data_IF_243051747158
#
_entry.id   IF_243051747158
#
_cell.length_a   1.000
_cell.length_b   1.000
_cell.length_c   1.000
_cell.angle_alpha   90.00
_cell.angle_beta   90.00
_cell.angle_gamma   90.00
#
_symmetry.space_group_name_H-M   'P 1'
#
loop_
_entity.id
_entity.type
_entity.pdbx_description
1 polymer ?
#
# COMPACT_ATOMS: atom_id res chain seq x y z
N UNK A 1 -23.91 9.61 2.52
CA UNK A 1 -24.52 7.97 1.60
C UNK A 1 -24.05 6.81 1.19
N UNK A 2 -24.05 6.27 1.72
CA UNK A 2 -23.35 4.67 1.96
C UNK A 2 -22.84 4.45 0.81
N UNK A 3 -23.46 3.94 -0.48
CA UNK A 3 -23.21 3.56 -1.27
C UNK A 3 -22.37 4.16 -1.62
N UNK A 4 -22.00 5.33 -1.81
CA UNK A 4 -21.35 5.89 -2.34
C UNK A 4 -20.15 6.00 -1.64
N UNK A 5 -19.69 5.91 -0.77
CA UNK A 5 -19.23 5.86 0.22
C UNK A 5 -17.98 4.61 0.03
N UNK A 6 -18.97 3.50 -0.15
CA UNK A 6 -18.35 2.85 -0.19
C UNK A 6 -17.39 1.79 -1.82
N UNK A 7 -18.20 2.57 -2.57
CA UNK A 7 -17.52 2.54 -3.96
C UNK A 7 -16.07 3.58 -4.48
N UNK A 8 -16.10 4.79 -3.46
CA UNK A 8 -15.28 5.30 -3.20
C UNK A 8 -14.03 5.23 -2.12
N UNK A 9 -14.32 4.04 -1.06
CA UNK A 9 -13.44 3.75 -0.22
C UNK A 9 -12.18 3.09 -0.36
N UNK A 10 -12.08 2.52 -1.66
CA UNK A 10 -10.87 1.39 -2.12
C UNK A 10 -10.41 2.63 -2.94
N UNK A 11 -11.18 3.55 -3.66
CA UNK A 11 -10.21 4.08 -4.79
C UNK A 11 -9.34 5.23 -4.06
N UNK A 12 -9.86 5.79 -3.33
CA UNK A 12 -9.35 6.84 -2.60
C UNK A 12 -8.44 6.48 -1.31
N UNK A 13 -8.47 5.23 -0.83
CA UNK A 13 -6.75 4.50 0.10
C UNK A 13 -5.83 4.31 -1.21
N UNK A 14 -5.87 4.21 -2.55
CA UNK A 14 -4.64 3.98 -3.36
C UNK A 14 -4.01 4.90 -3.49
N UNK A 15 -4.19 6.31 -3.10
CA UNK A 15 -3.44 7.19 -3.17
C UNK A 15 -1.97 7.29 -1.79
N UNK A 16 -2.73 6.67 -0.68
CA UNK A 16 -2.46 6.61 0.55
C UNK A 16 -1.56 5.21 0.54
N UNK A 17 -2.08 4.24 0.07
CA UNK A 17 -1.18 3.15 -0.09
C UNK A 17 0.72 3.15 -0.86
N UNK A 18 0.27 4.15 -1.90
CA UNK A 18 1.34 4.28 -3.10
C UNK A 18 2.37 5.00 -1.86
N UNK A 19 2.41 5.60 -0.80
CA UNK A 19 2.71 6.22 0.01
C UNK A 19 3.39 5.69 1.71
N UNK A 20 2.65 4.59 1.76
CA UNK A 20 2.58 4.47 3.03
C UNK A 20 4.20 4.30 3.91
N UNK A 21 4.74 3.63 3.22
CA UNK A 21 6.39 3.51 3.85
C UNK A 21 7.06 4.61 3.87
N UNK A 22 6.55 5.80 2.88
CA UNK A 22 7.17 7.24 3.23
C UNK A 22 6.22 8.00 4.57
N UNK A 23 5.05 8.10 4.92
CA UNK A 23 3.87 8.43 5.55
C UNK A 23 4.54 7.76 6.93
N UNK A 24 4.72 6.46 7.16
CA UNK A 24 5.57 6.27 8.40
C UNK A 24 6.71 7.26 9.26
N UNK A 25 7.29 7.65 8.42
CA UNK A 25 8.10 8.76 8.61
C UNK A 25 7.29 9.77 10.09
N UNK A 26 6.39 10.42 9.47
CA UNK A 26 5.18 10.92 9.70
C UNK A 26 4.66 10.31 11.56
N UNK A 27 5.77 9.76 11.67
CA UNK A 27 4.93 9.06 13.36
C UNK A 27 3.63 8.64 13.56
N UNK A 28 3.40 9.13 14.74
CA UNK A 28 1.63 8.80 14.89
C UNK A 28 0.52 9.33 14.30
N UNK A 29 1.19 10.26 13.53
CA UNK A 29 -0.09 10.15 12.01
C UNK A 29 -0.50 9.23 11.35
N UNK A 30 0.33 7.77 11.19
CA UNK A 30 -0.11 6.83 10.09
C UNK A 30 -1.01 5.63 11.19
N UNK A 31 -0.94 5.63 12.69
CA UNK A 31 -1.48 4.89 13.26
C UNK A 31 -3.18 5.20 13.19
N UNK A 32 -3.17 6.87 13.17
CA UNK A 32 -4.10 7.49 13.70
C UNK A 32 -5.42 8.09 12.26
N UNK A 33 -4.68 6.78 11.32
CA UNK A 33 -4.87 7.59 9.56
C UNK A 33 -5.07 6.25 9.15
N UNK A 34 -4.35 5.33 9.31
CA UNK A 34 -4.61 3.60 8.82
C UNK A 34 -4.35 2.49 9.66
N UNK A 35 -4.40 2.80 10.71
CA UNK A 35 -4.47 1.41 11.87
C UNK A 35 -6.07 0.84 12.01
N UNK A 36 -5.15 -0.51 12.21
CA UNK A 36 -6.56 -1.93 11.80
C UNK A 36 -7.39 -2.06 13.47
N UNK A 37 -8.12 -2.33 13.72
CA UNK A 37 -9.31 -1.95 14.89
C UNK A 37 -7.66 -3.04 16.29
N UNK A 38 -7.75 -4.51 15.77
CA UNK A 38 -6.79 -4.86 16.83
C UNK A 38 -5.28 -4.40 16.74
N UNK A 39 -5.32 -3.80 15.53
CA UNK A 39 -3.48 -2.56 16.36
C UNK A 39 -3.84 -1.89 17.60
N UNK A 40 -4.91 -0.78 17.04
CA UNK A 40 -5.64 -0.19 17.69
C UNK A 40 -5.34 -0.54 19.06
N UNK A 41 -6.05 -1.46 19.11
CA UNK A 41 -6.53 -2.26 20.47
C UNK A 41 -5.60 -2.64 21.27
N UNK A 42 -4.15 -3.44 20.82
CA UNK A 42 -3.13 -3.60 21.46
C UNK A 42 -2.29 -2.81 21.70
N UNK A 43 -2.19 -1.30 21.18
CA UNK A 43 -2.02 -0.50 21.59
C UNK A 43 -1.90 0.50 22.53
N UNK A 44 -3.55 0.15 22.81
CA UNK A 44 -4.02 1.08 23.72
C UNK A 44 -4.01 2.42 22.67
N UNK A 45 -4.35 2.61 22.04
CA UNK A 45 -5.08 4.05 21.05
C UNK A 45 -6.34 4.26 20.45
N UNK A 46 -7.21 5.45 20.35
CA UNK A 46 -8.14 5.13 19.47
C UNK A 46 -8.29 4.47 18.21
N UNK A 47 -9.58 3.30 17.62
CA UNK A 47 -9.41 3.28 16.72
C UNK A 47 -10.21 4.09 15.94
N UNK A 48 -9.54 4.91 14.71
CA UNK A 48 -9.90 5.95 13.39
C UNK A 48 -9.47 5.82 12.40
N UNK A 49 -9.49 6.74 11.28
CA UNK A 49 -9.59 6.68 10.23
C UNK A 49 -10.39 6.16 9.56
N UNK A 50 -9.36 5.46 8.25
CA UNK A 50 -9.81 4.68 7.11
C UNK A 50 -10.59 3.27 7.80
N UNK A 51 -10.28 2.31 8.30
CA UNK A 51 -10.86 1.33 8.69
C UNK A 51 -11.59 1.57 9.86
N UNK A 52 -11.79 2.75 10.65
CA UNK A 52 -13.19 2.72 11.77
C UNK A 52 -13.93 3.34 10.29
N UNK A 53 -14.26 3.94 9.56
CA UNK A 53 -15.17 4.63 8.74
C UNK A 53 -15.28 3.05 7.86
N UNK A 54 -14.40 2.42 7.25
CA UNK A 54 -14.82 0.78 6.64
C UNK A 54 -15.83 0.16 7.29
N UNK A 55 -15.44 -0.12 8.56
CA UNK A 55 -16.33 -0.51 9.88
C UNK A 55 -17.55 -0.18 9.86
N UNK A 56 -17.81 0.60 9.73
CA UNK A 56 -19.21 1.56 9.78
C UNK A 56 -19.83 1.33 8.92
N UNK A 57 -19.05 1.64 7.94
CA UNK A 57 -19.48 1.71 5.94
C UNK A 57 -20.53 0.02 6.00
N UNK A 58 -19.95 -0.91 6.35
CA UNK A 58 -19.83 -2.44 5.84
C UNK A 58 -20.59 -3.15 6.74
N UNK A 59 -20.03 -2.86 8.42
CA UNK A 59 -20.85 -3.80 9.01
C UNK A 59 -22.07 -3.06 9.36
N UNK A 60 -22.50 -2.06 9.62
CA UNK A 60 -23.78 -1.05 10.39
C UNK A 60 -24.27 -0.45 8.98
N UNK A 61 -24.12 -0.39 8.29
CA UNK A 61 -24.21 0.03 6.71
C UNK A 61 -25.17 1.75 6.80
N UNK A 62 -24.09 2.36 7.77
CA UNK A 62 -24.69 3.78 7.72
C UNK A 62 -23.14 4.85 7.83
N UNK A 63 -24.07 5.74 8.10
CA UNK A 63 -22.94 6.86 7.99
C UNK A 63 -22.79 7.99 9.58
N UNK A 64 -24.13 7.57 10.50
CA UNK A 64 -24.09 8.02 11.64
C UNK A 64 -23.14 8.19 12.45
N UNK A 65 -22.58 9.32 12.77
CA UNK A 65 -21.13 9.59 14.20
C UNK A 65 -20.53 9.53 13.21
N UNK A 66 -20.08 9.43 11.91
CA UNK A 66 -19.10 9.25 11.23
C UNK A 66 -18.28 10.59 11.10
N UNK A 67 -19.41 11.73 10.99
CA UNK A 67 -18.65 13.14 10.61
C UNK A 67 -17.23 13.48 11.42
N UNK A 68 -17.01 13.43 12.83
CA UNK A 68 -15.82 13.58 13.21
C UNK A 68 -14.73 12.85 13.03
N UNK A 69 -15.13 11.34 12.35
CA UNK A 69 -14.18 10.65 12.00
C UNK A 69 -13.45 10.93 10.49
N UNK A 70 -14.41 11.19 9.96
CA UNK A 70 -13.95 11.65 8.13
C UNK A 70 -13.37 13.29 8.30
N UNK A 71 -13.61 14.14 9.16
CA UNK A 71 -12.90 15.48 9.52
C UNK A 71 -11.14 15.30 9.68
N UNK A 72 -11.18 14.15 10.75
CA UNK A 72 -10.10 13.51 11.32
C UNK A 72 -9.40 13.24 10.06
N UNK A 73 -10.18 12.52 9.21
CA UNK A 73 -8.64 11.45 8.17
C UNK A 73 -8.50 12.87 7.58
N UNK A 74 -9.62 13.36 6.89
CA UNK A 74 -9.12 14.77 5.95
C UNK A 74 -8.09 15.67 6.65
N UNK A 75 -8.28 15.92 7.79
CA UNK A 75 -6.93 16.56 7.97
C UNK A 75 -5.56 15.89 8.48
N UNK A 76 -6.00 14.70 9.10
CA UNK A 76 -4.54 14.11 8.93
C UNK A 76 -3.64 14.02 7.04
N UNK A 77 -4.43 13.28 6.61
CA UNK A 77 -4.06 13.28 4.73
C UNK A 77 -3.32 14.22 4.56
N UNK A 78 -4.45 15.97 5.21
CA UNK A 78 -3.68 17.27 4.78
C UNK A 78 -2.35 17.80 4.85
N UNK A 79 -1.91 17.19 6.73
CA UNK A 79 -1.05 17.31 7.20
C UNK A 79 0.33 16.51 6.75
N UNK A 80 0.01 14.81 6.36
CA UNK A 80 0.97 14.30 5.47
C UNK A 80 1.02 14.68 4.20
N UNK A 81 0.09 15.16 3.56
CA UNK A 81 0.92 16.10 2.22
C UNK A 81 1.65 17.28 2.43
N UNK A 82 1.40 18.24 4.16
CA UNK A 82 2.03 19.21 3.91
C UNK A 82 3.52 18.81 4.42
N UNK A 83 3.56 18.03 5.43
CA UNK A 83 4.88 17.68 5.81
C UNK A 83 5.93 17.01 4.84
N UNK A 84 5.28 16.28 3.30
CA UNK A 84 5.84 15.49 2.45
C UNK A 84 6.55 17.01 1.35
N UNK A 85 5.58 17.68 1.51
CA UNK A 85 6.23 19.09 0.76
C UNK A 85 7.65 19.74 1.58
N UNK A 86 7.60 19.41 2.63
CA UNK A 86 9.08 19.78 3.71
C UNK A 86 9.75 18.98 3.90
N UNK A 87 9.88 17.55 3.42
CA UNK A 87 10.74 16.66 3.70
C UNK A 87 10.88 15.63 2.51
N UNK A 88 11.90 16.26 1.41
CA UNK A 88 12.61 15.45 0.40
C UNK A 88 13.25 14.31 0.52
N UNK A 89 13.04 13.03 -0.34
CA UNK A 89 13.41 12.00 0.08
C UNK A 89 14.60 11.68 -0.50
N UNK A 90 15.44 10.97 0.16
CA UNK A 90 17.04 10.33 -0.44
C UNK A 90 16.98 9.15 -1.20
N UNK A 91 17.93 9.12 -1.88
CA UNK A 91 18.22 7.76 -2.77
C UNK A 91 18.08 6.74 -1.78
N UNK A 92 18.15 6.75 -0.69
CA UNK A 92 18.75 5.32 -0.29
C UNK A 92 16.95 5.36 0.51
N UNK A 93 16.05 6.45 1.18
CA UNK A 93 15.19 6.47 1.82
C UNK A 93 14.21 6.15 0.79
N UNK A 94 14.08 5.82 -0.73
CA UNK A 94 13.45 5.62 -1.68
C UNK A 94 13.50 4.21 -1.74
N UNK A 95 14.67 3.80 -1.46
CA UNK A 95 15.32 2.28 -2.09
C UNK A 95 14.21 1.37 -0.55
N UNK A 96 14.48 1.84 0.31
CA UNK A 96 14.22 0.93 1.23
C UNK A 96 12.39 1.25 1.55
N UNK A 97 12.32 2.42 1.05
CA UNK A 97 10.31 2.80 0.87
C UNK A 97 9.80 1.42 0.21
N UNK A 98 10.40 1.21 -0.95
CA UNK A 98 10.62 0.33 -2.21
C UNK A 98 9.92 -0.46 -1.73
N UNK A 99 11.10 -1.56 -1.12
CA UNK A 99 11.03 -3.07 -0.34
C UNK A 99 9.82 -3.05 0.60
N UNK A 100 9.70 -1.90 1.64
CA UNK A 100 8.68 -1.78 2.61
C UNK A 100 7.21 -2.12 2.07
N UNK A 101 6.65 -1.31 0.90
CA UNK A 101 6.12 -1.07 0.24
C UNK A 101 5.55 -3.07 -0.15
N UNK A 102 6.18 -3.77 -0.53
CA UNK A 102 6.75 -4.69 -0.75
C UNK A 102 6.70 -5.68 0.35
N UNK A 103 7.19 -5.58 1.14
CA UNK A 103 7.28 -6.35 2.56
C UNK A 103 5.59 -6.27 3.26
N UNK A 104 5.30 -5.35 3.21
CA UNK A 104 3.79 -5.18 3.72
C UNK A 104 2.73 -5.98 2.99
N UNK A 105 3.12 -6.14 1.42
CA UNK A 105 2.11 -6.52 0.64
C UNK A 105 2.34 -8.48 0.65
N UNK A 106 3.85 -8.70 1.12
CA UNK A 106 4.40 -9.86 1.29
C UNK A 106 3.67 -10.11 2.64
N UNK A 107 3.30 -9.48 3.59
CA UNK A 107 3.19 -10.32 4.90
C UNK A 107 1.56 -10.10 6.04
N UNK A 108 1.28 -8.74 5.36
CA UNK A 108 -0.12 -8.11 5.68
C UNK A 108 -1.19 -8.49 4.55
N UNK A 109 -1.21 -7.54 3.91
CA UNK A 109 -2.16 -7.62 3.13
C UNK A 109 -2.49 -9.04 1.83
N UNK A 110 -1.34 -9.89 1.77
CA UNK A 110 -1.16 -11.03 0.93
C UNK A 110 -1.96 -12.08 1.92
N UNK A 111 -2.76 -11.82 3.20
CA UNK A 111 -3.57 -12.35 3.75
C UNK A 111 -4.75 -11.79 4.09
N UNK A 112 -5.60 -11.13 3.64
CA UNK A 112 -6.62 -10.12 4.17
C UNK A 112 -6.73 -9.96 5.04
N UNK A 113 -5.90 -9.30 5.44
CA UNK A 113 -6.14 -8.87 7.13
C UNK A 113 -6.21 -7.19 6.92
N UNK A 114 -5.97 -6.26 6.12
CA UNK A 114 -5.96 -5.24 5.71
C UNK A 114 -7.65 -4.56 5.40
N UNK A 115 -8.07 -4.79 4.75
CA UNK A 115 -9.61 -4.55 4.45
C UNK A 115 -10.60 -5.37 5.04
N UNK A 116 -10.42 -5.59 6.60
CA UNK A 116 -11.08 -6.97 7.45
C UNK A 116 -12.82 -7.02 6.83
N UNK A 117 -13.25 -5.66 7.10
CA UNK A 117 -14.21 -5.30 6.57
C UNK A 117 -15.38 -5.66 5.37
N UNK A 118 -14.46 -4.90 4.20
CA UNK A 118 -14.64 -4.62 2.59
C UNK A 118 -14.18 -5.49 1.73
N UNK A 119 -12.86 -6.13 2.51
CA UNK A 119 -11.89 -6.97 1.34
C UNK A 119 -11.84 -6.54 -0.15
N UNK A 120 -11.07 -4.88 0.00
CA UNK A 120 -10.65 -4.69 -0.92
C UNK A 120 -9.63 -4.71 -1.21
N UNK A 121 -8.54 -5.60 -0.17
CA UNK A 121 -7.06 -5.35 -0.34
C UNK A 121 -6.50 -5.64 -1.54
N UNK A 122 -7.08 -5.91 -3.05
CA UNK A 122 -6.31 -5.71 -4.08
C UNK A 122 -6.09 -4.75 -4.86
N UNK A 123 -7.13 -3.48 -4.09
CA UNK A 123 -7.01 -2.09 -4.30
C UNK A 123 -5.22 -1.49 -3.70
N UNK A 124 -5.27 -1.61 -2.75
CA UNK A 124 -4.15 -1.92 -1.78
C UNK A 124 -2.84 -2.42 -2.61
N UNK A 125 -3.13 -3.60 -2.85
CA UNK A 125 -2.14 -4.58 -3.18
C UNK A 125 -1.63 -4.05 -4.45
N UNK A 126 -2.11 -3.57 -5.45
CA UNK A 126 -2.08 -2.94 -6.44
C UNK A 126 -1.10 -1.31 -6.07
N UNK A 127 -1.57 -0.90 -5.57
CA UNK A 127 -0.99 0.76 -4.77
C UNK A 127 0.18 0.60 -4.33
N UNK A 128 0.74 -0.57 -3.27
CA UNK A 128 1.77 -0.70 -2.78
C UNK A 128 2.79 -0.99 -4.08
N UNK A 129 2.18 -1.74 -5.07
CA UNK A 129 3.74 -2.24 -6.12
C UNK A 129 3.64 -1.01 -7.28
N UNK A 130 2.51 -0.35 -7.33
CA UNK A 130 2.95 1.07 -8.05
C UNK A 130 3.69 1.97 -7.39
N UNK A 131 3.55 2.13 -5.81
CA UNK A 131 4.32 3.26 -5.08
C UNK A 131 5.80 2.23 -5.13
N UNK A 132 6.34 0.91 -5.24
CA UNK A 132 7.04 0.69 -5.11
C UNK A 132 8.03 0.64 -6.81
N UNK A 133 7.45 0.50 -7.96
CA UNK A 133 7.85 0.60 -9.15
C UNK A 133 8.43 2.44 -9.28
N UNK A 134 7.37 3.20 -8.76
CA UNK A 134 7.78 4.53 -8.88
C UNK A 134 9.27 4.98 -8.20
N UNK A 135 9.19 4.43 -7.06
CA UNK A 135 10.48 4.62 -6.30
C UNK A 135 11.57 3.95 -6.87
N UNK A 136 11.81 2.77 -7.74
CA UNK A 136 13.10 1.97 -8.66
C UNK A 136 12.86 2.99 -9.71
N UNK A 137 11.52 3.50 -10.26
CA UNK A 137 12.03 3.96 -11.17
C UNK A 137 12.51 5.67 -11.26
N UNK A 138 12.09 5.90 -10.17
CA UNK A 138 13.06 7.59 -9.71
C UNK A 138 14.43 7.02 -9.45
N UNK A 139 15.43 6.04 -9.15
CA UNK A 139 16.27 5.60 -8.68
C UNK A 139 16.75 4.60 -10.32
N UNK A 140 16.05 4.46 -10.95
CA UNK A 140 16.94 3.46 -12.24
C UNK A 140 18.16 4.44 -13.11
N UNK A 141 18.38 5.64 -13.17
CA UNK A 141 19.44 5.75 -13.96
C UNK A 141 20.94 5.36 -12.78
N UNK A 142 20.44 5.53 -11.74
CA UNK A 142 21.72 4.97 -10.68
C UNK A 142 21.73 3.48 -10.77
N UNK A 143 20.69 3.03 -10.79
CA UNK A 143 20.79 1.43 -10.67
C UNK A 143 20.75 0.86 -12.44
N UNK A 144 20.85 1.13 -13.53
CA UNK A 144 21.19 1.20 -14.52
C UNK A 144 22.81 1.41 -14.54
N UNK A 145 23.40 2.30 -14.28
CA UNK A 145 24.68 2.50 -14.35
C UNK A 145 25.59 1.49 -13.92
N UNK A 146 25.04 1.47 -12.21
CA UNK A 146 25.72 0.24 -11.15
C UNK A 146 25.44 -1.31 -11.01
N UNK A 147 24.22 -1.50 -12.17
CA UNK A 147 24.13 -2.64 -12.21
C UNK A 147 22.72 -2.78 -12.67
N UNK A 148 22.82 -2.91 -13.96
CA UNK A 148 22.12 -3.27 -14.70
C UNK A 148 21.35 -4.45 -15.26
N UNK A 149 21.65 -5.41 -14.45
CA UNK A 149 21.22 -6.88 -14.37
C UNK A 149 20.58 -7.34 -13.72
N UNK A 150 20.62 -6.51 -12.09
CA UNK A 150 19.75 -6.03 -11.03
C UNK A 150 17.99 -5.36 -11.92
N UNK A 151 18.46 -3.87 -12.75
CA UNK A 151 17.19 -3.62 -13.29
C UNK A 151 16.13 -4.39 -14.16
N UNK A 152 16.87 -5.48 -15.13
CA UNK A 152 16.56 -6.66 -15.73
C UNK A 152 15.56 -7.19 -14.67
N UNK A 153 16.22 -7.79 -13.92
CA UNK A 153 15.68 -8.76 -12.77
C UNK A 153 14.33 -7.77 -12.42
N UNK A 154 14.59 -6.91 -11.49
CA UNK A 154 13.63 -6.23 -11.35
C UNK A 154 12.05 -5.90 -12.98
N UNK A 155 12.85 -5.55 -13.47
CA UNK A 155 11.79 -5.18 -14.39
C UNK A 155 10.95 -6.60 -14.92
N UNK A 156 11.49 -7.90 -15.32
CA UNK A 156 11.07 -9.04 -15.13
C UNK A 156 10.09 -9.76 -14.57
N UNK A 157 10.45 -9.54 -13.00
CA UNK A 157 9.83 -9.57 -11.33
C UNK A 157 8.54 -8.82 -11.52
N UNK A 158 8.43 -7.71 -11.78
CA UNK A 158 7.49 -6.38 -11.86
C UNK A 158 6.59 -6.54 -12.76
N UNK A 159 6.98 -7.30 -14.30
CA UNK A 159 6.14 -7.60 -14.73
C UNK A 159 5.20 -8.34 -14.62
N UNK A 160 5.79 -9.77 -14.06
CA UNK A 160 5.54 -11.06 -14.22
C UNK A 160 4.03 -10.55 -12.46
N UNK A 161 4.39 -9.83 -11.40
CA UNK A 161 3.62 -9.53 -10.80
C UNK A 161 2.54 -8.80 -10.96
N UNK A 162 2.66 -7.89 -12.12
CA UNK A 162 1.37 -7.01 -12.63
C UNK A 162 0.54 -8.03 -13.75
N UNK A 163 1.46 -9.33 -14.37
CA UNK A 163 0.44 -9.77 -15.16
C UNK A 163 -0.18 -11.07 -13.76
N UNK A 164 0.23 -11.12 -12.96
CA UNK A 164 -0.78 -12.15 -12.08
C UNK A 164 -1.77 -11.35 -11.78
N UNK A 165 -1.34 -10.16 -11.17
CA UNK A 165 -2.68 -9.54 -10.35
C UNK A 165 -3.64 -8.65 -11.58
N UNK A 166 -3.23 -8.70 -12.51
CA UNK A 166 -4.33 -7.67 -13.83
C UNK A 166 -5.04 -9.24 -14.00
N UNK A 167 -4.87 -10.23 -13.74
CA UNK A 167 -6.22 -11.50 -14.02
C UNK A 167 -7.56 -11.23 -12.94
N UNK A 168 -7.29 -10.55 -11.86
CA UNK A 168 -8.29 -9.93 -11.02
C UNK A 168 -8.87 -8.48 -11.56
N UNK A 169 -8.22 -8.21 -12.21
CA UNK A 169 -8.90 -6.80 -13.20
C UNK A 169 -9.91 -7.04 -13.76
N UNK A 170 -11.21 -6.10 -13.26
CA UNK A 170 -12.52 -6.09 -14.47
C UNK A 170 -11.86 -5.16 -15.01
N UNK A 171 -13.06 -5.38 -16.39
CA UNK A 171 -12.60 -4.11 -17.49
C UNK A 171 -13.11 -2.60 -17.26
N UNK A 172 -13.80 -2.83 -16.14
CA UNK A 172 -14.40 -0.81 -15.94
C UNK A 172 -13.08 -0.50 -14.64
N UNK A 173 -12.27 -1.84 -13.93
CA UNK A 173 -11.20 -1.28 -13.79
C UNK A 173 -10.96 -1.48 -12.22
N UNK A 174 -12.37 -2.10 -11.80
CA UNK A 174 -12.85 -2.49 -10.33
C UNK A 174 -11.70 -3.82 -10.22
N UNK A 175 -11.65 -4.60 -9.30
CA UNK A 175 -10.85 -5.58 -8.20
C UNK A 175 -11.68 -6.50 -7.93
N UNK A 176 -10.90 -8.01 -8.44
CA UNK A 176 -11.88 -9.06 -7.36
C UNK A 176 -11.43 -8.68 -5.91
N UNK A 177 -13.08 -8.66 -5.29
CA UNK A 177 -12.51 -8.65 -3.53
C UNK A 177 -11.69 -9.81 -3.11
N UNK A 178 -10.99 -9.66 -1.97
CA UNK A 178 -10.07 -10.47 -1.43
C UNK A 178 -10.90 -11.92 -0.84
N UNK A 179 -11.71 -11.44 -0.63
CA UNK A 179 -12.73 -12.77 -0.37
C UNK A 179 -13.20 -13.95 -1.39
N UNK A 180 -13.05 -13.52 -2.38
CA UNK A 180 -13.90 -14.28 -4.09
C UNK A 180 -12.38 -14.41 -4.39
N UNK A 181 -10.92 -14.60 -4.01
CA UNK A 181 -10.15 -15.44 -3.97
C UNK A 181 -9.83 -16.55 -4.19
N UNK A 182 -9.41 -17.62 -4.75
CA UNK A 182 -9.10 -19.22 -4.44
C UNK A 182 -7.86 -18.88 -4.05
N UNK A 183 -7.99 -19.90 -2.65
CA UNK A 183 -6.12 -20.10 -2.45
C UNK A 183 -5.00 -20.70 -3.54
N UNK A 184 -5.57 -21.32 -4.75
CA UNK A 184 -4.58 -21.20 -5.59
C UNK A 184 -4.28 -19.61 -6.06
N UNK A 185 -4.90 -19.19 -6.18
CA UNK A 185 -4.45 -17.69 -6.67
C UNK A 185 -3.58 -16.61 -6.12
N UNK A 186 -4.98 -16.78 -4.31
CA UNK A 186 -3.32 -16.12 -3.53
C UNK A 186 -2.05 -16.65 -2.84
N UNK A 187 -2.01 -17.85 -3.42
CA UNK A 187 -0.58 -18.61 -3.56
C UNK A 187 -0.01 -18.02 -4.99
N UNK A 188 -0.22 -17.69 -6.25
CA UNK A 188 0.25 -17.33 -7.38
C UNK A 188 0.67 -15.67 -6.71
N UNK A 189 0.08 -15.00 -6.19
CA UNK A 189 0.11 -13.80 -6.24
C UNK A 189 1.18 -13.47 -5.31
N UNK A 190 0.75 -14.49 -3.95
CA UNK A 190 2.36 -14.55 -2.85
C UNK A 190 3.52 -15.00 -3.73
N UNK A 191 3.65 -16.43 -4.09
CA UNK A 191 5.21 -16.38 -5.29
C UNK A 191 5.78 -15.31 -6.19
N UNK A 192 4.94 -14.81 -6.36
CA UNK A 192 4.98 -13.18 -7.56
C UNK A 192 5.44 -12.57 -6.58
N UNK A 193 5.11 -12.06 -5.57
CA UNK A 193 5.59 -11.15 -4.56
C UNK A 193 6.77 -12.35 -3.87
N UNK A 194 7.16 -13.03 -3.50
CA UNK A 194 8.40 -13.21 -2.93
C UNK A 194 9.60 -13.25 -4.05
N UNK A 195 9.15 -13.43 -5.48
CA UNK A 195 10.28 -13.52 -5.91
C UNK A 195 10.99 -11.75 -6.67
N UNK A 196 10.62 -10.98 -5.52
CA UNK A 196 10.96 -9.68 -5.80
C UNK A 196 11.78 -9.46 -4.53
N UNK A 197 11.50 -9.88 -3.40
CA UNK A 197 11.87 -9.77 -2.25
C UNK A 197 13.40 -9.70 -2.13
N UNK A 198 14.01 -11.04 -2.91
CA UNK A 198 15.57 -10.73 -2.76
C UNK A 198 16.42 -9.75 -4.11
N UNK A 199 15.84 -9.48 -5.28
CA UNK A 199 16.34 -8.11 -5.84
C UNK A 199 15.83 -7.57 -5.27
N UNK A 200 14.31 -6.72 -5.03
CA UNK A 200 14.19 -5.35 -3.97
C UNK A 200 15.32 -5.37 -3.22
N UNK A 201 15.62 -6.17 -2.21
CA UNK A 201 16.44 -5.69 -1.10
C UNK A 201 17.94 -5.46 -1.29
N UNK A 202 18.45 -5.20 -2.62
CA UNK A 202 19.44 -5.22 -3.30
C UNK A 202 19.84 -4.12 -3.34
N UNK A 203 18.56 -3.12 -4.04
CA UNK A 203 18.79 -1.58 -4.44
C UNK A 203 19.31 -0.37 -3.21
N UNK A 204 18.80 -1.19 -2.46
CA UNK A 204 19.73 0.05 -0.77
C UNK A 204 21.23 0.15 -1.17
N UNK A 205 21.76 -0.92 -1.24
CA UNK A 205 23.16 -1.42 -1.29
C UNK A 205 23.59 -0.69 -2.62
N UNK A 206 23.11 -1.11 -3.66
CA UNK A 206 23.86 -0.28 -4.66
C UNK A 206 23.57 1.29 -5.00
N UNK A 207 22.32 1.50 -4.81
CA UNK A 207 22.29 3.17 -5.02
C UNK A 207 23.43 3.50 -3.50
N UNK A 208 23.91 2.58 -2.26
CA UNK A 208 24.71 3.21 -1.47
C UNK A 208 25.69 3.71 -1.73
N UNK A 209 26.23 2.76 -3.08
CA UNK A 209 27.50 2.54 -3.61
C UNK A 209 27.68 4.15 -4.43
N UNK A 210 26.87 4.77 -4.65
CA UNK A 210 27.13 5.81 -5.49
C UNK A 210 26.75 7.51 -4.74
N UNK A 211 26.47 7.68 -3.90
CA UNK A 211 26.63 8.22 -2.70
C UNK A 211 27.56 8.68 -2.62
#
# INVERSE_FOLDING_TARGET
NVDEAKKLFPIARTYWERIEPVAEKFGDLDPITDGREPDAKAEGIDFTGWHRIEKQLWVEGSTEGMDPYADQLLSNVKKIVALGQDAPLTALELAQGSKGLLDEVATGKITGEEDEFSHTDLWDFKANIEGSQAAIASLRPVLEDQDPALVKQLDARFKALDTELNQHQAEDGSWTFYDQLSKAQIKKLSDAVAALSEPISQVASVVAKSA
#
